data_IF_417023112842
#
_entry.id   IF_417023112842
#
_cell.length_a   1.000
_cell.length_b   1.000
_cell.length_c   1.000
_cell.angle_alpha   90.00
_cell.angle_beta   90.00
_cell.angle_gamma   90.00
#
_symmetry.space_group_name_H-M   'P 1'
#
loop_
_entity.id
_entity.type
_entity.pdbx_description
1 polymer ?
#
# COMPACT_ATOMS: atom_id res chain seq x y z
N UNK A 1 19.28 30.11 86.14
CA UNK A 1 19.73 28.89 85.17
C UNK A 1 18.60 28.69 84.28
N UNK A 2 18.92 28.87 83.02
CA UNK A 2 17.95 28.54 82.17
C UNK A 2 18.91 27.41 81.30
N UNK A 3 18.21 25.94 81.56
CA UNK A 3 18.29 24.83 80.54
C UNK A 3 17.72 24.70 79.31
N UNK A 4 18.70 25.04 78.17
CA UNK A 4 18.32 25.19 76.37
C UNK A 4 17.91 23.43 76.52
N UNK A 5 17.33 23.42 75.92
CA UNK A 5 17.11 21.84 75.40
C UNK A 5 17.33 21.71 73.17
N UNK A 6 18.29 21.41 73.30
CA UNK A 6 18.66 21.18 72.15
C UNK A 6 17.84 20.04 71.17
N UNK A 7 16.96 19.96 70.30
CA UNK A 7 16.43 19.01 70.01
C UNK A 7 16.82 18.81 68.34
N UNK A 8 17.75 17.87 68.04
CA UNK A 8 18.03 17.82 66.49
C UNK A 8 17.30 16.47 65.94
N UNK A 9 16.30 16.98 65.10
CA UNK A 9 15.82 15.98 64.21
C UNK A 9 16.85 15.48 62.90
N UNK A 10 16.97 14.10 62.28
CA UNK A 10 17.51 13.55 62.00
C UNK A 10 17.53 13.87 60.36
N UNK A 11 18.05 14.56 59.66
CA UNK A 11 18.01 15.33 58.55
C UNK A 11 18.13 14.21 57.55
N UNK A 12 17.78 12.38 57.63
CA UNK A 12 17.77 11.83 56.79
C UNK A 12 16.35 11.18 56.10
N UNK A 13 15.34 12.05 56.83
CA UNK A 13 14.15 11.62 56.02
C UNK A 13 13.44 11.67 54.80
N UNK A 14 13.88 12.95 54.14
CA UNK A 14 13.70 13.76 53.40
C UNK A 14 14.22 13.56 51.75
N UNK A 15 14.83 12.46 51.29
CA UNK A 15 15.22 12.35 50.00
C UNK A 15 14.25 10.86 49.66
N UNK A 16 13.09 10.16 50.41
CA UNK A 16 12.55 9.23 50.05
C UNK A 16 11.14 9.34 49.52
N UNK A 17 10.65 10.46 49.71
CA UNK A 17 9.65 11.28 49.20
C UNK A 17 9.49 11.06 47.54
N UNK A 18 10.22 11.30 46.54
CA UNK A 18 10.36 11.78 45.25
C UNK A 18 10.16 10.13 44.27
N UNK A 19 10.82 9.01 45.39
CA UNK A 19 11.01 7.74 44.62
C UNK A 19 9.64 6.55 44.99
N UNK A 20 8.87 7.19 45.97
CA UNK A 20 7.79 6.14 45.91
C UNK A 20 6.41 7.09 45.48
N UNK A 21 6.83 8.42 44.77
CA UNK A 21 5.60 8.56 43.64
C UNK A 21 5.89 8.13 42.34
N UNK A 22 7.21 7.86 41.95
CA UNK A 22 7.50 7.51 40.72
C UNK A 22 7.13 6.09 40.66
N UNK A 23 7.09 4.94 41.89
CA UNK A 23 6.88 4.06 41.75
C UNK A 23 5.50 3.01 41.53
N UNK A 24 4.58 4.23 41.39
CA UNK A 24 3.62 3.84 41.38
C UNK A 24 2.80 3.79 40.08
N UNK A 25 3.75 4.80 39.08
CA UNK A 25 3.11 4.43 37.75
C UNK A 25 3.34 4.00 36.61
N UNK A 26 3.87 2.12 37.32
CA UNK A 26 4.06 1.29 36.58
C UNK A 26 3.70 0.19 36.57
N UNK A 27 2.30 -0.45 37.42
CA UNK A 27 1.90 -1.39 37.62
C UNK A 27 0.35 -0.97 36.79
N UNK A 28 0.87 -1.18 35.33
CA UNK A 28 -0.05 -1.31 33.92
C UNK A 28 -0.09 -3.32 33.75
N UNK A 29 -0.80 -3.48 34.27
CA UNK A 29 -1.40 -5.20 33.54
C UNK A 29 -0.76 -4.87 31.83
N UNK A 30 -0.86 -5.84 31.33
CA UNK A 30 -0.77 -6.19 29.57
C UNK A 30 -2.23 -6.00 29.37
N UNK A 31 -2.26 -6.20 27.96
CA UNK A 31 -2.78 -6.32 26.67
C UNK A 31 -2.72 -6.95 25.92
N UNK A 32 -2.96 -8.12 25.68
CA UNK A 32 -2.49 -8.91 24.60
C UNK A 32 -4.21 -8.97 23.31
N UNK A 33 -4.37 -8.93 21.97
CA UNK A 33 -5.28 -8.67 21.52
C UNK A 33 -5.01 -8.99 20.25
N UNK A 34 -5.50 -10.13 20.21
CA UNK A 34 -5.69 -10.95 19.06
C UNK A 34 -7.00 -11.24 17.65
N UNK A 35 -6.47 -11.43 16.34
CA UNK A 35 -7.96 -11.73 15.59
C UNK A 35 -7.69 -12.22 14.39
N UNK A 36 -8.67 -11.98 13.84
CA UNK A 36 -8.24 -12.01 12.11
C UNK A 36 -9.21 -11.29 11.21
N UNK A 37 -7.95 -10.41 10.22
CA UNK A 37 -8.64 -9.40 9.58
C UNK A 37 -9.32 -9.39 8.29
N UNK A 38 -10.41 -9.47 8.11
CA UNK A 38 -11.17 -9.77 7.00
C UNK A 38 -11.25 -8.73 5.88
N UNK A 39 -11.86 -9.41 4.39
CA UNK A 39 -12.62 -8.16 3.41
C UNK A 39 -13.69 -9.21 2.76
N UNK A 40 -14.85 -9.17 3.24
CA UNK A 40 -15.56 -10.16 2.63
C UNK A 40 -15.66 -11.18 2.58
N UNK A 41 -14.71 -11.28 3.85
CA UNK A 41 -14.66 -12.95 4.23
C UNK A 41 -13.26 -13.54 3.72
N UNK A 42 -12.68 -12.64 3.36
CA UNK A 42 -11.32 -12.63 2.88
C UNK A 42 -10.42 -12.20 3.97
N UNK A 43 -8.97 -12.98 3.91
CA UNK A 43 -8.05 -12.36 4.93
C UNK A 43 -7.33 -11.17 4.10
N UNK A 44 -7.11 -10.15 5.26
CA UNK A 44 -6.20 -9.03 4.82
C UNK A 44 -4.72 -9.27 5.22
N UNK A 45 -4.03 -9.57 4.27
CA UNK A 45 -2.66 -9.87 4.70
C UNK A 45 -1.52 -8.89 4.80
N UNK A 46 -0.44 -8.94 5.85
CA UNK A 46 0.20 -8.03 6.04
C UNK A 46 -0.08 -6.66 6.11
N UNK A 47 -1.27 -6.32 6.91
CA UNK A 47 -1.70 -4.79 7.31
C UNK A 47 -1.28 -4.59 8.47
N UNK A 48 -1.10 -3.19 8.64
CA UNK A 48 -0.42 -2.73 9.94
C UNK A 48 -1.84 -2.47 10.70
N UNK A 49 -1.31 -3.42 12.38
CA UNK A 49 -2.14 -3.23 13.49
C UNK A 49 -1.65 -2.41 14.21
N UNK A 50 -2.53 -1.31 14.69
CA UNK A 50 -2.03 -0.12 16.04
C UNK A 50 -2.87 -0.59 17.56
N UNK A 51 -2.24 -0.94 18.47
CA UNK A 51 -3.22 -0.67 19.93
C UNK A 51 -2.91 0.90 20.27
N UNK A 52 -3.65 1.63 20.31
CA UNK A 52 -3.84 3.19 20.61
C UNK A 52 -5.02 3.32 21.71
N UNK A 53 -4.51 3.89 22.86
CA UNK A 53 -5.12 4.27 23.84
C UNK A 53 -5.56 5.87 24.01
N UNK A 54 -6.67 5.87 23.91
CA UNK A 54 -7.35 7.30 23.88
C UNK A 54 -7.96 7.79 24.89
N UNK A 55 -6.84 8.82 25.39
CA UNK A 55 -7.39 9.72 26.53
C UNK A 55 -7.75 11.08 25.95
N UNK A 56 -9.42 10.85 26.26
CA UNK A 56 -10.54 12.11 25.43
C UNK A 56 -10.27 11.71 23.80
N UNK A 57 -9.35 13.29 23.79
CA UNK A 57 -9.19 13.72 21.83
C UNK A 57 -7.92 13.13 21.58
N UNK A 58 -7.14 12.68 22.48
CA UNK A 58 -5.46 12.29 22.26
C UNK A 58 -5.58 11.13 21.77
N UNK A 59 -5.42 10.86 21.05
CA UNK A 59 -4.78 9.12 20.91
C UNK A 59 -3.43 9.28 20.64
N UNK A 60 -2.60 8.32 21.51
CA UNK A 60 -1.67 7.65 21.89
C UNK A 60 -1.45 5.78 21.51
N UNK A 61 -0.68 5.43 20.60
CA UNK A 61 -0.01 4.67 19.81
C UNK A 61 0.54 4.33 20.59
N UNK A 62 0.14 3.06 21.73
CA UNK A 62 0.73 2.02 22.70
C UNK A 62 1.69 0.81 22.12
N UNK A 63 0.83 0.41 21.05
CA UNK A 63 1.99 -0.71 20.16
C UNK A 63 1.67 -1.25 18.81
N UNK A 64 2.44 -1.15 18.06
CA UNK A 64 2.43 -1.70 16.64
C UNK A 64 2.57 -2.81 16.03
N UNK A 65 1.94 -3.34 15.10
CA UNK A 65 2.04 -4.77 14.67
C UNK A 65 1.67 -4.99 13.50
N UNK A 66 1.68 -6.33 12.79
CA UNK A 66 1.69 -6.66 11.55
C UNK A 66 0.44 -8.10 11.69
N UNK A 67 -0.56 -7.62 10.59
CA UNK A 67 -1.00 -9.02 10.19
C UNK A 67 0.01 -9.87 9.49
N UNK A 68 -0.22 -11.31 10.01
CA UNK A 68 0.59 -12.69 9.11
C UNK A 68 -0.52 -12.32 7.35
N UNK A 69 0.57 -13.20 6.33
CA UNK A 69 -0.14 -13.83 4.97
C UNK A 69 -1.81 -14.33 5.37
N UNK A 70 -2.09 -14.71 6.20
CA UNK A 70 -3.59 -15.42 6.41
C UNK A 70 -4.36 -14.12 7.17
N UNK A 71 -4.28 -12.95 7.63
CA UNK A 71 -4.63 -11.96 7.81
C UNK A 71 -4.51 -11.86 9.37
N UNK A 72 -4.30 -12.94 10.24
CA UNK A 72 -4.19 -13.51 11.84
C UNK A 72 -2.96 -12.44 12.40
N UNK A 73 -3.50 -11.52 13.58
CA UNK A 73 -2.65 -10.80 14.26
C UNK A 73 -2.70 -11.09 15.83
N UNK A 74 -1.69 -10.32 16.09
CA UNK A 74 -1.65 -10.78 17.63
C UNK A 74 -0.47 -10.01 18.42
N UNK A 75 -0.68 -8.75 19.07
CA UNK A 75 -0.48 -7.62 19.55
C UNK A 75 -0.64 -7.31 21.19
N UNK A 76 0.60 -7.08 21.62
CA UNK A 76 0.60 -7.05 22.71
C UNK A 76 0.91 -5.57 23.29
N UNK A 77 0.63 -4.88 24.48
CA UNK A 77 0.60 -3.60 25.13
C UNK A 77 0.72 -3.50 25.97
N UNK A 78 1.38 -2.40 27.10
CA UNK A 78 1.61 -1.72 28.23
C UNK A 78 0.59 -0.77 28.58
N UNK A 79 -0.97 -0.76 28.55
CA UNK A 79 -1.28 1.27 28.66
C UNK A 79 -0.87 1.45 30.01
N UNK A 80 -0.85 2.96 29.83
CA UNK A 80 -0.77 3.66 30.87
C UNK A 80 -2.12 3.21 31.84
N UNK A 81 -2.18 3.04 33.46
CA UNK A 81 -3.31 3.28 34.34
C UNK A 81 -3.52 4.66 34.44
N UNK A 82 -4.59 5.38 33.98
CA UNK A 82 -5.29 6.56 34.66
C UNK A 82 -6.66 6.30 35.01
N UNK A 83 -7.11 6.01 35.87
CA UNK A 83 -8.12 5.62 36.78
C UNK A 83 -8.60 6.84 37.98
N UNK A 84 -9.70 7.13 37.51
CA UNK A 84 -10.25 8.19 38.49
C UNK A 84 -11.92 7.57 38.94
N UNK A 85 -11.73 7.04 40.06
CA UNK A 85 -12.93 6.89 40.96
C UNK A 85 -13.21 5.15 40.36
N UNK A 86 -12.14 4.63 40.03
CA UNK A 86 -12.39 3.05 39.64
C UNK A 86 -13.19 2.87 38.39
N UNK A 87 -12.80 4.03 37.42
CA UNK A 87 -13.31 3.63 36.02
C UNK A 87 -12.04 4.47 35.14
N UNK A 88 -11.72 3.44 34.78
CA UNK A 88 -10.78 4.01 33.63
C UNK A 88 -11.34 5.24 32.60
N UNK A 89 -10.05 6.28 32.96
CA UNK A 89 -10.79 7.38 31.45
C UNK A 89 -10.19 7.53 30.01
N UNK A 90 -9.92 6.46 30.09
CA UNK A 90 -9.96 6.46 28.81
C UNK A 90 -9.96 4.85 27.82
N UNK A 91 -9.93 4.82 26.57
CA UNK A 91 -10.49 3.59 25.98
C UNK A 91 -9.10 3.34 24.78
N UNK A 92 -9.50 1.94 24.81
CA UNK A 92 -8.54 0.99 24.52
C UNK A 92 -8.79 1.01 22.36
N UNK A 93 -8.30 1.24 21.39
CA UNK A 93 -9.23 1.35 20.15
C UNK A 93 -7.69 0.27 19.70
N UNK A 94 -8.10 -0.60 18.54
CA UNK A 94 -7.72 -1.47 17.21
C UNK A 94 -7.63 -0.79 15.93
N UNK A 95 -6.65 -0.07 15.81
CA UNK A 95 -6.34 0.90 14.18
C UNK A 95 -5.94 -0.31 13.41
N UNK A 96 -6.70 -0.23 12.29
CA UNK A 96 -6.35 -1.27 10.94
C UNK A 96 -5.73 -0.05 10.03
N UNK A 97 -4.37 -0.30 9.56
CA UNK A 97 -3.80 0.75 8.49
C UNK A 97 -3.67 -0.28 7.00
N UNK A 98 -3.99 -0.06 6.46
CA UNK A 98 -3.97 -0.90 4.93
C UNK A 98 -2.96 -0.09 4.36
N UNK A 99 -1.27 -0.84 5.03
CA UNK A 99 -0.58 -0.38 4.46
C UNK A 99 0.42 -1.74 3.51
N UNK A 100 0.63 -1.85 2.94
CA UNK A 100 2.09 -2.64 2.20
C UNK A 100 3.21 -2.52 2.29
N UNK A 101 4.34 -3.02 3.27
CA UNK A 101 6.05 -3.04 3.02
C UNK A 101 6.23 -4.12 2.84
N UNK A 102 7.50 -3.66 2.12
CA UNK A 102 8.21 -4.93 1.80
C UNK A 102 8.98 -5.43 2.94
N UNK A 103 9.44 -6.78 3.14
CA UNK A 103 10.13 -7.25 3.95
C UNK A 103 11.52 -7.40 3.84
N UNK A 104 11.43 -7.89 2.39
CA UNK A 104 13.81 -7.32 2.48
C UNK A 104 13.99 -5.59 2.49
N UNK A 105 13.35 -4.80 2.11
CA UNK A 105 13.80 -3.11 3.00
C UNK A 105 13.30 -2.52 3.61
N UNK A 106 12.21 -2.91 4.36
CA UNK A 106 11.23 -2.32 4.65
C UNK A 106 10.13 -0.61 4.46
N UNK A 107 11.09 -0.73 3.28
CA UNK A 107 10.15 -0.06 2.03
C UNK A 107 9.18 -0.28 1.87
N UNK A 108 7.90 1.09 1.95
CA UNK A 108 6.08 1.68 2.05
C UNK A 108 6.22 0.66 0.71
N UNK A 109 5.64 -0.35 0.08
CA UNK A 109 4.93 -0.30 -1.25
C UNK A 109 4.11 0.46 -2.00
N UNK A 110 2.87 0.46 -0.80
CA UNK A 110 1.37 1.24 -1.05
C UNK A 110 1.00 1.48 0.11
N UNK A 111 -0.10 2.71 0.34
CA UNK A 111 -1.15 2.81 1.60
C UNK A 111 -2.28 3.11 0.68
N UNK A 112 -3.09 2.55 1.62
CA UNK A 112 -5.25 2.86 1.11
C UNK A 112 -5.56 3.54 2.31
N UNK A 113 -6.44 4.65 2.01
CA UNK A 113 -7.54 5.20 3.20
C UNK A 113 -8.18 5.18 2.93
N UNK A 114 -9.49 5.01 3.75
CA UNK A 114 -9.07 5.53 5.34
C UNK A 114 -8.46 4.23 6.22
N UNK A 115 -8.36 4.26 7.30
CA UNK A 115 -8.14 3.76 8.11
C UNK A 115 -9.14 3.15 9.23
N UNK A 116 -8.97 1.85 9.38
CA UNK A 116 -10.33 1.05 10.45
C UNK A 116 -9.63 1.42 12.03
N UNK A 117 -11.29 1.87 12.36
CA UNK A 117 -10.50 1.70 14.20
C UNK A 117 -11.83 0.99 14.93
N UNK A 118 -11.96 -0.01 15.61
CA UNK A 118 -13.00 -0.25 16.50
C UNK A 118 -12.29 -0.34 17.92
N UNK A 119 -13.06 0.18 18.90
CA UNK A 119 -13.33 0.80 20.20
C UNK A 119 -13.02 -0.80 20.85
N UNK A 120 -11.92 -1.50 21.43
CA UNK A 120 -12.30 -2.24 22.38
C UNK A 120 -12.70 -2.10 23.98
N UNK A 121 -13.59 -2.85 24.44
CA UNK A 121 -14.24 -3.07 25.96
C UNK A 121 -13.64 -3.57 27.35
N UNK A 122 -12.24 -3.97 26.66
CA UNK A 122 -11.28 -4.33 27.58
C UNK A 122 -10.26 -3.79 27.79
N UNK A 123 -9.40 -3.62 28.70
CA UNK A 123 -8.13 -3.07 29.33
C UNK A 123 -6.82 -3.35 29.33
N UNK A 124 -6.95 -5.10 29.95
CA UNK A 124 -6.01 -5.53 30.71
C UNK A 124 -6.13 -7.35 30.10
N UNK A 125 -5.51 -8.48 30.12
CA UNK A 125 -5.10 -9.27 29.87
C UNK A 125 -5.50 -9.81 28.56
N UNK A 126 -5.79 -11.15 28.21
CA UNK A 126 -5.25 -11.80 26.94
C UNK A 126 -7.04 -12.12 25.62
N UNK A 127 -7.04 -10.83 25.18
CA UNK A 127 -8.68 -11.11 24.18
C UNK A 127 -7.96 -11.22 22.78
N UNK A 128 -8.86 -12.53 22.13
CA UNK A 128 -9.33 -12.67 20.89
C UNK A 128 -10.18 -11.85 20.55
N UNK A 129 -10.33 -11.24 19.58
CA UNK A 129 -11.37 -10.61 19.44
C UNK A 129 -11.92 -11.09 18.16
N UNK A 130 -11.63 -12.51 17.27
CA UNK A 130 -12.26 -13.11 16.52
C UNK A 130 -11.54 -12.50 15.02
N UNK A 131 -13.23 -12.02 14.11
CA UNK A 131 -13.05 -11.71 13.15
C UNK A 131 -13.81 -9.95 12.85
N UNK A 132 -12.27 -9.53 12.59
CA UNK A 132 -12.64 -7.85 12.10
C UNK A 132 -12.87 -7.57 10.85
N UNK A 133 -14.21 -7.43 10.50
CA UNK A 133 -14.61 -7.42 8.89
C UNK A 133 -13.80 -5.35 8.30
N UNK A 134 -13.27 -5.53 7.81
CA UNK A 134 -12.82 -4.03 7.42
C UNK A 134 -13.75 -3.41 6.58
N UNK A 135 -13.90 -2.18 6.55
CA UNK A 135 -14.95 -1.75 4.95
C UNK A 135 -14.76 -2.06 3.67
N UNK A 136 -15.64 -2.79 2.76
CA UNK A 136 -15.59 -3.15 1.85
C UNK A 136 -14.44 -2.44 0.42
N UNK A 137 -14.83 -1.17 0.28
CA UNK A 137 -13.62 -0.46 -0.73
C UNK A 137 -12.43 -0.50 -0.30
N UNK A 138 -12.10 0.09 0.64
CA UNK A 138 -10.68 0.39 1.12
C UNK A 138 -10.17 -1.27 1.17
N UNK A 139 -10.51 -2.16 1.63
CA UNK A 139 -9.86 -2.95 1.70
C UNK A 139 -9.88 -3.84 0.20
N UNK A 140 -10.93 -3.81 -0.29
CA UNK A 140 -11.06 -4.33 -1.78
C UNK A 140 -9.86 -3.61 -2.59
N UNK A 141 -9.55 -2.43 -2.47
CA UNK A 141 -8.54 -1.67 -3.35
C UNK A 141 -6.85 -2.12 -2.92
N UNK A 142 -6.74 -2.40 -1.37
CA UNK A 142 -5.85 -3.39 -1.01
C UNK A 142 -5.35 -4.32 -1.25
N UNK A 143 -6.17 -5.39 -1.32
CA UNK A 143 -6.15 -6.46 -1.68
C UNK A 143 -5.51 -6.97 -3.39
N UNK A 144 -6.53 -6.07 -3.70
CA UNK A 144 -6.54 -5.78 -5.35
C UNK A 144 -4.79 -5.40 -5.28
N UNK A 145 -4.56 -4.15 -5.36
CA UNK A 145 -3.17 -3.84 -5.58
C UNK A 145 -2.10 -4.95 -5.08
N UNK A 146 -2.23 -5.57 -3.49
CA UNK A 146 -1.42 -6.53 -3.34
C UNK A 146 -1.59 -7.44 -4.15
N UNK A 147 -2.10 -8.08 -4.22
CA UNK A 147 -2.45 -9.52 -5.55
C UNK A 147 -1.36 -8.66 -6.84
N UNK A 148 -2.23 -7.54 -7.25
CA UNK A 148 -1.25 -7.09 -8.58
C UNK A 148 0.39 -6.84 -8.05
N UNK A 149 0.58 -6.58 -7.29
CA UNK A 149 2.27 -6.15 -6.71
C UNK A 149 3.74 -7.43 -6.93
N UNK A 150 2.34 -8.71 -6.00
CA UNK A 150 2.47 -9.98 -5.93
C UNK A 150 2.89 -10.47 -6.79
N UNK A 151 1.78 -10.54 -8.41
CA UNK A 151 1.98 -10.67 -9.36
C UNK A 151 3.42 -10.50 -9.74
N UNK A 152 3.59 -8.87 -10.25
CA UNK A 152 4.38 -8.43 -10.48
C UNK A 152 6.13 -8.72 -10.19
N UNK A 153 5.89 -8.83 -8.81
CA UNK A 153 7.40 -9.76 -7.79
C UNK A 153 7.65 -10.83 -8.32
N UNK A 154 6.65 -11.13 -8.33
CA UNK A 154 6.56 -13.32 -8.93
C UNK A 154 7.03 -13.32 -10.11
N UNK A 155 6.77 -12.30 -11.20
CA UNK A 155 6.71 -12.59 -12.91
C UNK A 155 8.47 -12.32 -12.76
N UNK A 156 8.74 -11.18 -12.64
CA UNK A 156 9.98 -10.40 -12.68
C UNK A 156 10.96 -10.59 -11.59
N UNK A 157 10.76 -10.89 -10.79
CA UNK A 157 11.44 -11.11 -9.70
C UNK A 157 12.13 -9.48 -9.33
N UNK A 158 11.33 -8.35 -9.14
CA UNK A 158 11.64 -6.99 -9.04
C UNK A 158 10.71 -6.53 -7.92
N UNK A 159 11.22 -5.69 -7.00
CA UNK A 159 10.09 -5.27 -6.45
C UNK A 159 10.06 -3.35 -6.99
N UNK A 160 8.79 -2.76 -6.87
CA UNK A 160 8.47 -1.58 -8.00
C UNK A 160 9.01 -0.29 -6.10
N UNK A 161 9.41 0.40 -6.82
CA UNK A 161 9.32 1.61 -6.00
C UNK A 161 7.85 2.22 -5.29
N UNK A 162 7.79 2.62 -3.98
CA UNK A 162 7.01 3.17 -3.84
C UNK A 162 5.70 3.91 -4.22
N UNK A 163 4.71 3.49 -4.68
CA UNK A 163 3.26 3.41 -5.31
C UNK A 163 2.42 4.27 -4.54
N UNK A 164 2.13 5.32 -4.69
CA UNK A 164 0.85 6.05 -3.92
C UNK A 164 -0.40 6.09 -4.54
N UNK A 165 -1.26 5.44 -3.38
CA UNK A 165 -2.95 4.96 -4.05
C UNK A 165 -3.78 6.23 -3.61
N UNK A 166 -4.35 7.45 -4.39
CA UNK A 166 -4.93 8.23 -3.87
C UNK A 166 -6.51 8.41 -4.87
N UNK A 167 -7.20 8.01 -3.39
CA UNK A 167 -8.66 7.99 -3.46
C UNK A 167 -9.30 9.39 -4.01
N UNK A 168 -9.77 9.56 -5.31
CA UNK A 168 -10.36 11.19 -5.22
C UNK A 168 -12.18 11.52 -5.53
N UNK A 169 -12.82 12.33 -4.93
CA UNK A 169 -13.74 12.92 -5.94
C UNK A 169 -13.88 13.23 -6.85
N UNK A 170 -13.63 12.34 -7.95
CA UNK A 170 -14.12 12.42 -9.21
C UNK A 170 -15.50 12.25 -9.14
N UNK A 171 -15.58 12.73 -10.69
CA UNK A 171 -17.28 12.63 -11.30
C UNK A 171 -17.87 11.72 -11.53
N UNK A 172 -18.80 11.29 -10.92
CA UNK A 172 -19.61 9.37 -10.85
C UNK A 172 -19.46 9.33 -12.49
N UNK A 173 -18.77 7.97 -12.05
CA UNK A 173 -18.43 7.36 -13.77
C UNK A 173 -17.36 7.39 -14.54
N UNK A 174 -16.35 8.38 -13.72
CA UNK A 174 -14.76 8.38 -14.00
C UNK A 174 -14.36 6.81 -13.75
N UNK A 175 -13.17 6.81 -14.57
CA UNK A 175 -12.49 5.23 -14.34
C UNK A 175 -11.22 5.78 -13.67
N UNK A 176 -10.77 4.62 -12.83
CA UNK A 176 -9.62 4.57 -12.46
C UNK A 176 -8.43 4.93 -13.80
N UNK A 177 -7.49 5.99 -13.32
CA UNK A 177 -6.41 5.76 -14.01
C UNK A 177 -5.17 6.15 -13.55
N UNK A 178 -3.58 6.27 -13.94
CA UNK A 178 -2.28 6.28 -13.21
C UNK A 178 -1.51 7.57 -13.73
N UNK A 179 -1.29 8.37 -12.72
CA UNK A 179 0.20 9.18 -13.10
C UNK A 179 1.27 8.75 -12.29
N UNK A 180 2.61 9.49 -12.58
CA UNK A 180 4.01 9.00 -12.46
C UNK A 180 3.93 8.08 -11.33
N UNK A 181 3.45 8.22 -10.28
CA UNK A 181 3.77 7.39 -8.95
C UNK A 181 2.37 7.24 -8.04
N UNK A 182 1.06 7.29 -8.90
CA UNK A 182 -0.02 7.45 -8.06
C UNK A 182 -1.20 6.70 -8.74
N UNK A 183 -1.99 5.61 -8.26
CA UNK A 183 -3.35 5.13 -9.07
C UNK A 183 -4.30 6.21 -8.47
N UNK A 184 -4.80 6.59 -9.71
CA UNK A 184 -6.29 7.59 -9.26
C UNK A 184 -7.79 7.06 -9.09
N UNK A 185 -8.26 6.42 -8.42
CA UNK A 185 -9.70 6.09 -8.11
C UNK A 185 -10.54 6.56 -7.34
N UNK A 186 -11.95 6.66 -8.49
CA UNK A 186 -12.98 6.93 -7.78
C UNK A 186 -13.85 6.66 -6.26
N UNK A 187 -14.57 7.36 -5.72
CA UNK A 187 -14.80 7.23 -4.79
C UNK A 187 -15.34 5.92 -4.52
N UNK A 188 -15.26 4.85 -4.03
CA UNK A 188 -16.25 3.85 -3.62
C UNK A 188 -16.26 3.06 -4.59
N UNK A 189 -14.95 3.12 -5.83
CA UNK A 189 -15.10 2.03 -6.72
C UNK A 189 -14.24 0.56 -6.01
N UNK A 190 -14.98 -0.40 -6.67
CA UNK A 190 -14.77 -2.11 -6.46
C UNK A 190 -13.59 -2.28 -7.63
N UNK A 191 -12.38 -2.41 -7.02
CA UNK A 191 -11.27 -2.66 -7.88
C UNK A 191 -11.31 -3.99 -8.13
N UNK A 192 -10.68 -4.00 -9.79
CA UNK A 192 -10.66 -5.62 -9.96
C UNK A 192 -9.20 -6.38 -9.89
N UNK A 193 -9.68 -7.33 -9.99
CA UNK A 193 -7.70 -7.92 -10.50
C UNK A 193 -6.78 -7.35 -11.67
N UNK A 194 -7.70 -7.19 -13.00
CA UNK A 194 -7.18 -6.95 -14.27
C UNK A 194 -6.95 -5.50 -14.14
N UNK A 195 -7.84 -4.47 -13.85
CA UNK A 195 -7.62 -3.18 -13.37
C UNK A 195 -6.36 -2.80 -12.52
N UNK A 196 -6.17 -3.80 -10.96
CA UNK A 196 -5.34 -3.30 -10.37
C UNK A 196 -4.08 -3.87 -11.22
N UNK A 197 -3.90 -4.68 -11.95
CA UNK A 197 -2.79 -4.64 -12.86
C UNK A 197 -2.47 -4.02 -13.85
N UNK A 198 -3.53 -3.50 -14.82
CA UNK A 198 -3.47 -2.45 -16.09
C UNK A 198 -2.82 -0.81 -15.14
N UNK A 199 -3.69 -0.88 -14.01
CA UNK A 199 -3.19 0.62 -13.47
C UNK A 199 -1.46 0.40 -12.87
N UNK A 200 -1.05 -0.39 -12.08
CA UNK A 200 -0.34 -1.08 -11.64
C UNK A 200 0.99 -0.98 -12.44
N UNK A 201 0.78 -1.51 -14.06
CA UNK A 201 1.36 -1.63 -15.13
C UNK A 201 2.17 -0.50 -15.93
N UNK A 202 1.36 0.91 -15.93
CA UNK A 202 1.42 2.32 -16.21
C UNK A 202 1.98 3.12 -15.16
N UNK A 203 1.61 2.70 -13.68
CA UNK A 203 2.65 3.65 -12.65
C UNK A 203 4.21 2.52 -12.81
N UNK A 204 4.57 1.55 -13.16
CA UNK A 204 5.49 0.84 -13.15
C UNK A 204 6.35 1.65 -14.35
N UNK A 205 5.92 1.50 -15.53
CA UNK A 205 6.41 2.09 -16.76
C UNK A 205 6.76 3.59 -16.69
N UNK A 206 5.93 4.15 -15.79
CA UNK A 206 6.28 5.36 -15.88
C UNK A 206 7.47 5.39 -15.02
N UNK A 207 7.46 5.10 -13.62
CA UNK A 207 8.39 4.75 -13.06
C UNK A 207 9.90 4.49 -13.84
N UNK A 208 9.79 3.70 -14.82
CA UNK A 208 11.24 2.97 -15.62
C UNK A 208 11.68 4.06 -16.35
N UNK A 209 10.50 4.52 -17.28
CA UNK A 209 10.59 5.41 -18.41
C UNK A 209 11.31 6.79 -17.25
N UNK A 210 10.99 7.21 -16.27
CA UNK A 210 11.82 8.79 -15.74
C UNK A 210 11.16 9.15 -14.58
N UNK A 211 11.96 10.60 -14.92
CA UNK A 211 11.23 11.00 -13.57
C UNK A 211 9.76 11.71 -13.55
N UNK A 212 9.35 12.76 -12.90
CA UNK A 212 7.90 13.40 -12.29
C UNK A 212 7.81 14.30 -13.80
N UNK A 213 9.23 14.65 -14.48
CA UNK A 213 8.92 15.69 -15.47
C UNK A 213 8.92 15.13 -16.84
N UNK A 214 9.45 14.29 -16.86
CA UNK A 214 9.45 13.90 -18.00
C UNK A 214 7.78 13.09 -18.01
N UNK A 215 7.41 12.64 -17.08
CA UNK A 215 6.04 11.91 -17.45
C UNK A 215 4.98 13.09 -17.62
N UNK A 216 4.99 14.39 -16.95
CA UNK A 216 4.39 15.31 -17.50
C UNK A 216 4.70 16.24 -18.52
N UNK A 217 5.69 15.55 -19.32
CA UNK A 217 5.94 16.31 -20.85
C UNK A 217 5.36 14.97 -22.00
N UNK A 218 5.24 14.11 -21.32
CA UNK A 218 4.57 12.62 -22.32
C UNK A 218 3.16 12.55 -22.22
N UNK A 219 2.18 13.48 -21.13
CA UNK A 219 1.04 13.72 -20.94
C UNK A 219 0.87 14.93 -21.65
N UNK A 220 1.79 15.81 -21.83
CA UNK A 220 1.47 16.97 -22.58
C UNK A 220 0.98 16.62 -24.15
N UNK A 221 2.13 16.00 -24.47
CA UNK A 221 3.01 15.78 -26.08
C UNK A 221 1.61 14.62 -26.37
N UNK A 222 1.11 13.51 -25.82
CA UNK A 222 1.16 12.55 -26.11
C UNK A 222 -1.00 11.63 -25.41
N UNK A 223 -0.79 12.88 -24.32
CA UNK A 223 -1.67 12.08 -23.79
C UNK A 223 -3.24 11.77 -23.73
N UNK A 224 -4.04 11.34 -23.63
CA UNK A 224 -5.34 10.86 -23.62
C UNK A 224 -6.27 10.63 -22.82
N UNK A 225 -7.73 12.13 -22.62
CA UNK A 225 -8.42 11.96 -21.58
C UNK A 225 -9.23 10.50 -21.76
N UNK A 226 -9.38 9.96 -22.78
CA UNK A 226 -10.65 9.06 -23.08
C UNK A 226 -10.20 7.75 -22.92
N UNK A 227 -11.80 7.12 -22.62
CA UNK A 227 -12.09 6.09 -22.53
C UNK A 227 -11.71 5.15 -23.54
N UNK A 228 -10.59 4.30 -23.31
CA UNK A 228 -10.46 3.26 -24.12
C UNK A 228 -10.76 2.21 -24.00
N UNK A 229 -10.07 1.00 -25.27
CA UNK A 229 -10.72 -0.79 -24.93
C UNK A 229 -9.17 -1.29 -26.28
N UNK A 230 -9.74 -2.40 -25.86
CA UNK A 230 -8.90 -3.43 -27.18
C UNK A 230 -8.71 -3.11 -28.75
N UNK A 231 -10.05 -2.13 -28.93
CA UNK A 231 -9.98 -1.68 -30.21
C UNK A 231 -10.00 -0.11 -30.17
N UNK A 232 -9.93 0.46 -29.63
CA UNK A 232 -9.64 2.22 -29.73
C UNK A 232 -8.33 2.49 -30.48
N UNK A 233 -8.67 3.25 -31.42
CA UNK A 233 -7.78 3.65 -31.93
C UNK A 233 -7.17 5.32 -32.04
N UNK A 234 -6.06 5.40 -31.60
CA UNK A 234 -5.34 6.44 -30.63
C UNK A 234 -4.18 7.23 -31.17
N UNK A 235 -3.61 7.80 -31.12
CA UNK A 235 -1.89 7.98 -31.44
C UNK A 235 -1.12 6.80 -31.37
N UNK A 236 0.09 6.31 -31.80
CA UNK A 236 1.04 5.42 -32.00
C UNK A 236 1.55 5.36 -30.24
N UNK A 237 1.77 6.45 -29.55
CA UNK A 237 2.72 6.87 -28.63
C UNK A 237 1.37 6.44 -27.43
N UNK A 238 0.24 6.98 -27.42
CA UNK A 238 -1.38 6.56 -26.68
C UNK A 238 -0.85 5.08 -26.51
N UNK A 239 -1.29 4.59 -27.88
CA UNK A 239 -1.37 2.93 -28.07
C UNK A 239 -0.69 2.48 -27.38
N UNK A 240 1.15 2.66 -27.11
CA UNK A 240 1.37 2.18 -26.58
C UNK A 240 1.78 2.01 -24.90
N UNK A 241 1.50 3.23 -24.67
CA UNK A 241 1.39 3.24 -23.14
C UNK A 241 0.16 2.11 -22.67
N UNK A 242 -0.87 2.21 -23.50
CA UNK A 242 -1.81 1.40 -23.08
C UNK A 242 -2.00 -0.26 -23.28
N UNK A 243 -1.11 -0.48 -24.67
CA UNK A 243 -1.07 -1.66 -25.01
C UNK A 243 0.32 -1.89 -24.25
N UNK A 244 0.95 -1.46 -23.51
CA UNK A 244 2.16 -2.48 -22.46
C UNK A 244 1.14 -2.43 -21.25
N UNK A 245 -0.05 -1.68 -20.75
CA UNK A 245 -0.56 -2.11 -19.84
C UNK A 245 -1.63 -3.45 -19.62
N UNK A 246 -2.33 -3.34 -21.26
CA UNK A 246 -2.75 -4.58 -21.70
C UNK A 246 -2.59 -5.75 -21.97
N UNK A 247 -1.05 -5.62 -22.10
CA UNK A 247 -0.39 -6.98 -22.19
C UNK A 247 0.44 -7.22 -20.81
N UNK A 248 0.58 -6.81 -19.82
CA UNK A 248 0.88 -6.27 -18.83
C UNK A 248 -0.55 -7.57 -17.88
N UNK A 249 -1.40 -6.70 -18.30
CA UNK A 249 -2.45 -7.23 -17.30
C UNK A 249 -3.38 -8.36 -18.29
N UNK A 250 -2.66 -9.10 -19.17
CA UNK A 250 -3.34 -10.43 -20.16
C UNK A 250 -4.67 -10.07 -20.57
N UNK A 251 -4.33 -8.82 -20.73
CA UNK A 251 -5.59 -7.94 -21.72
C UNK A 251 -5.76 -8.72 -22.76
N UNK A 252 -7.46 -8.36 -23.71
CA UNK A 252 -7.18 -8.34 -25.44
C UNK A 252 -6.85 -9.76 -25.84
N UNK A 253 -6.52 -10.65 -25.09
CA UNK A 253 -6.11 -11.88 -26.06
C UNK A 253 -7.02 -12.72 -26.67
N UNK A 254 -8.34 -12.27 -26.36
CA UNK A 254 -9.38 -12.71 -27.68
C UNK A 254 -10.11 -11.30 -28.46
N UNK A 255 -9.40 -10.31 -28.44
CA UNK A 255 -9.58 -9.38 -29.24
C UNK A 255 -9.02 -9.47 -31.20
N UNK A 256 -10.22 -8.97 -31.71
CA UNK A 256 -9.47 -8.85 -33.50
C UNK A 256 -8.10 -8.09 -33.31
N UNK A 257 -7.31 -8.84 -34.53
CA UNK A 257 -5.50 -8.25 -34.56
C UNK A 257 -5.56 -8.35 -35.79
N UNK A 258 -5.25 -6.92 -35.58
CA UNK A 258 -5.01 -6.17 -37.05
C UNK A 258 -3.54 -6.06 -37.33
N UNK A 259 -2.55 -5.92 -36.72
CA UNK A 259 -1.63 -5.74 -35.86
C UNK A 259 -1.59 -4.05 -36.45
N UNK A 260 -2.23 -3.67 -35.67
CA UNK A 260 -1.82 -1.92 -36.09
C UNK A 260 -1.36 -1.50 -34.70
N UNK A 261 -0.45 -0.32 -34.71
CA UNK A 261 0.08 -0.03 -33.97
C UNK A 261 -0.21 0.93 -33.59
N UNK A 262 -1.38 2.07 -33.69
CA UNK A 262 -2.69 2.97 -33.04
C UNK A 262 -3.38 2.56 -32.57
N UNK A 263 -3.92 1.39 -32.07
CA UNK A 263 -5.13 0.29 -31.46
C UNK A 263 -3.62 -0.54 -30.25
N UNK A 264 -4.33 -0.13 -28.95
CA UNK A 264 -3.65 -0.52 -28.08
C UNK A 264 -3.60 -2.30 -27.38
N UNK A 265 -4.47 -3.18 -28.11
CA UNK A 265 -4.61 -4.19 -28.33
C UNK A 265 -4.06 -4.82 -29.08
N UNK A 266 -3.80 -4.26 -30.13
CA UNK A 266 -3.32 -4.96 -31.22
C UNK A 266 -1.27 -5.15 -30.60
N UNK A 267 -1.39 -3.38 -30.15
CA UNK A 267 0.03 -2.97 -29.40
C UNK A 267 0.14 -4.57 -28.37
N UNK A 268 -0.52 -4.53 -27.78
CA UNK A 268 -0.08 -5.66 -26.77
C UNK A 268 -0.01 -6.92 -26.85
N UNK A 269 -0.93 -7.38 -27.84
CA UNK A 269 -0.44 -8.67 -28.61
C UNK A 269 0.98 -8.37 -29.66
N UNK A 270 1.32 -7.66 -30.19
CA UNK A 270 2.63 -7.39 -30.81
C UNK A 270 3.82 -7.48 -29.94
N UNK A 271 3.61 -7.33 -28.50
CA UNK A 271 4.67 -6.90 -27.31
C UNK A 271 4.43 -8.94 -26.93
N UNK A 272 3.81 -9.45 -27.05
CA UNK A 272 3.34 -10.85 -26.34
C UNK A 272 4.32 -11.67 -27.69
N UNK A 273 4.21 -11.72 -28.69
CA UNK A 273 4.66 -12.24 -30.08
C UNK A 273 6.44 -11.63 -30.02
N UNK A 274 6.70 -10.38 -29.70
CA UNK A 274 7.87 -10.05 -29.59
C UNK A 274 8.59 -10.84 -28.43
N UNK A 275 8.05 -11.19 -27.26
CA UNK A 275 8.49 -11.87 -25.91
C UNK A 275 8.52 -13.31 -26.54
N UNK A 276 7.61 -13.93 -27.21
CA UNK A 276 7.93 -15.18 -27.19
C UNK A 276 8.73 -15.49 -28.65
N UNK A 277 8.62 -14.51 -29.49
CA UNK A 277 9.60 -14.75 -30.34
C UNK A 277 10.88 -14.32 -30.15
N UNK A 278 11.71 -13.71 -29.21
CA UNK A 278 12.79 -13.78 -28.87
C UNK A 278 13.05 -14.92 -27.62
N UNK A 279 12.34 -15.38 -27.22
CA UNK A 279 12.60 -16.32 -26.13
C UNK A 279 12.65 -15.53 -24.72
N UNK A 280 11.97 -14.73 -24.44
CA UNK A 280 12.53 -13.61 -23.26
C UNK A 280 11.38 -13.78 -21.92
N UNK A 281 11.57 -13.37 -20.92
CA UNK A 281 11.40 -13.21 -19.86
C UNK A 281 10.15 -12.23 -19.85
N UNK A 282 8.95 -12.44 -18.46
CA UNK A 282 8.61 -11.31 -18.50
C UNK A 282 9.43 -9.83 -17.45
N UNK A 283 10.84 -10.25 -17.08
CA UNK A 283 11.75 -9.48 -16.40
C UNK A 283 12.31 -8.74 -17.79
N UNK A 284 12.74 -9.82 -18.57
CA UNK A 284 13.76 -8.93 -20.13
C UNK A 284 13.01 -7.84 -20.57
N UNK A 285 11.36 -8.00 -20.46
CA UNK A 285 10.43 -7.07 -20.87
C UNK A 285 10.47 -5.75 -19.97
N UNK A 286 10.64 -5.27 -19.01
CA UNK A 286 10.71 -4.50 -17.99
C UNK A 286 12.46 -3.95 -18.06
N UNK A 287 13.47 -4.85 -18.29
CA UNK A 287 15.00 -4.62 -18.34
C UNK A 287 14.89 -3.56 -19.15
N UNK A 288 14.41 -3.78 -20.57
CA UNK A 288 13.89 -3.04 -22.67
C UNK A 288 13.44 -1.52 -21.64
N UNK A 289 12.63 -1.29 -21.19
CA UNK A 289 12.49 0.16 -20.29
C UNK A 289 12.97 0.84 -19.65
N UNK A 290 14.07 0.35 -18.75
CA UNK A 290 14.74 0.11 -17.89
C UNK A 290 15.89 1.03 -18.16
N UNK A 291 16.56 0.32 -19.46
CA UNK A 291 17.71 0.53 -19.88
C UNK A 291 17.64 1.67 -21.26
N UNK A 292 16.41 2.07 -21.19
CA UNK A 292 16.37 3.58 -22.04
C UNK A 292 15.26 4.52 -21.54
N UNK A 293 15.22 5.25 -20.28
CA UNK A 293 14.64 5.71 -19.79
C UNK A 293 14.62 6.88 -20.74
N UNK A 294 13.27 7.28 -20.88
CA UNK A 294 12.79 8.74 -21.83
C UNK A 294 13.08 8.67 -23.31
N UNK A 295 12.94 7.38 -23.50
CA UNK A 295 12.76 7.08 -25.10
C UNK A 295 12.05 6.35 -25.70
N UNK A 296 11.81 5.71 -24.94
CA UNK A 296 10.40 4.70 -26.01
C UNK A 296 8.77 4.85 -25.50
N UNK A 297 8.04 5.34 -26.49
CA UNK A 297 7.25 5.96 -26.52
C UNK A 297 6.21 5.57 -27.34
N UNK A 298 6.48 4.37 -28.76
CA UNK A 298 5.99 3.76 -29.70
C UNK A 298 6.29 2.21 -29.40
N UNK A 299 5.71 1.35 -29.76
CA UNK A 299 5.54 -0.29 -30.17
C UNK A 299 7.15 -0.22 -30.94
N UNK A 300 7.50 0.33 -32.16
CA UNK A 300 8.85 0.07 -33.20
C UNK A 300 10.27 0.66 -32.50
N UNK A 301 9.58 1.71 -31.64
CA UNK A 301 11.06 1.92 -30.68
C UNK A 301 11.22 1.44 -29.46
N UNK A 302 10.11 0.37 -28.72
CA UNK A 302 10.32 -1.04 -27.96
C UNK A 302 11.27 -1.80 -28.40
N UNK A 303 10.01 -2.66 -30.23
CA UNK A 303 11.41 -3.73 -30.66
C UNK A 303 11.94 -3.62 -30.86
N UNK A 304 12.85 -2.34 -31.56
CA UNK A 304 14.06 -2.35 -31.92
C UNK A 304 14.96 -1.98 -30.54
N UNK A 305 14.59 -1.19 -29.60
CA UNK A 305 15.41 -1.72 -28.07
C UNK A 305 15.15 -2.93 -27.20
N UNK A 306 14.50 -3.89 -27.45
CA UNK A 306 14.08 -4.81 -27.32
C UNK A 306 15.26 -6.10 -28.02
N UNK A 307 14.91 -6.14 -29.43
CA UNK A 307 15.55 -6.58 -30.10
C UNK A 307 17.24 -6.49 -29.99
N UNK A 308 17.53 -4.95 -29.80
CA UNK A 308 19.05 -4.51 -29.60
C UNK A 308 19.43 -5.17 -28.09
N UNK A 309 18.33 -5.46 -27.62
CA UNK A 309 19.34 -5.82 -25.76
C UNK A 309 19.40 -7.02 -25.81
N UNK A 310 18.60 -7.68 -26.22
CA UNK A 310 18.52 -9.13 -26.38
C UNK A 310 19.12 -10.42 -27.46
N UNK A 311 19.42 -9.49 -28.74
CA UNK A 311 20.39 -10.31 -29.63
C UNK A 311 19.19 -11.36 -30.51
N UNK A 312 17.82 -10.24 -30.73
CA UNK A 312 16.49 -10.91 -31.52
C UNK A 312 16.33 -11.16 -32.51
N UNK A 313 16.27 -12.09 -33.30
CA UNK A 313 16.50 -11.38 -34.69
C UNK A 313 15.61 -10.97 -35.75
#
# INVERSE_FOLDING_TARGET
>A
MRTETNFILPLSALLLLPALAFSQCLRGSSVTVSGVLTCSGKPIPFSEIRLVQDIGIIPNSIAIGEADENGRFSITAKPFSFVRRKRPLWELSLYVGLKYTYKSNSRRAFAVNPRFAQVLDFHEGVHDIGEVAVHEYPCNTYIRLYNALKDFNTRTGRELRAIRVAVHNLPKGSVPFSEYRRIRLPIKYLLTDHIARHELAHVARNVFDGDSAHFEQDVEAYGGTETHNCQTKSSTEFAFNEGWAFYWARECQGSTFNRQKDVGGDVAKLLRELQEQCNTSDNDMWVVLEKNPGKIHTYDEYENAHKSLHSCP
#
